data_IF_156544256190
#
_entry.id   IF_156544256190
#
_cell.length_a   1.000
_cell.length_b   1.000
_cell.length_c   1.000
_cell.angle_alpha   90.00
_cell.angle_beta   90.00
_cell.angle_gamma   90.00
#
_symmetry.space_group_name_H-M   'P 1'
#
loop_
_entity.id
_entity.type
_entity.pdbx_description
1 polymer ?
#
# COMPACT_ATOMS: atom_id res chain seq x y z
N UNK A 1 0.56 -9.08 31.32
CA UNK A 1 -0.50 -8.94 30.35
C UNK A 1 -1.49 -9.71 30.25
N UNK A 2 -1.04 -11.05 30.43
CA UNK A 2 -1.58 -12.55 30.43
C UNK A 2 -2.03 -13.06 31.95
N UNK A 3 -2.24 -11.88 32.11
CA UNK A 3 -2.28 -12.24 34.08
C UNK A 3 -3.85 -11.59 33.92
N UNK A 4 -4.84 -13.17 34.53
CA UNK A 4 -6.35 -12.64 34.76
C UNK A 4 -6.60 -12.67 35.88
N UNK A 5 -7.95 -11.66 35.39
CA UNK A 5 -8.19 -10.45 36.67
C UNK A 5 -10.10 -10.46 36.67
N UNK A 6 -10.75 -11.04 37.66
CA UNK A 6 -12.00 -10.41 37.70
C UNK A 6 -12.59 -9.28 37.42
N UNK A 7 -13.59 -9.44 36.37
CA UNK A 7 -14.33 -7.49 35.93
C UNK A 7 -15.35 -7.68 36.47
N UNK A 8 -16.39 -7.17 36.19
CA UNK A 8 -17.89 -7.24 36.69
C UNK A 8 -18.35 -6.01 35.00
N UNK A 9 -19.49 -6.85 33.96
CA UNK A 9 -19.47 -7.01 32.46
C UNK A 9 -20.97 -7.23 32.47
N UNK A 10 -21.77 -5.84 32.02
CA UNK A 10 -23.49 -6.37 32.17
C UNK A 10 -24.23 -6.88 33.10
N UNK A 11 -23.59 -6.62 34.64
CA UNK A 11 -24.03 -7.33 35.62
C UNK A 11 -23.81 -8.57 36.02
N UNK A 12 -22.74 -9.13 34.89
CA UNK A 12 -22.07 -10.32 35.29
C UNK A 12 -21.17 -10.34 35.52
N UNK A 13 -19.73 -11.44 36.84
CA UNK A 13 -18.74 -11.40 36.87
C UNK A 13 -18.18 -12.55 35.95
N UNK A 14 -16.77 -11.95 35.62
CA UNK A 14 -15.99 -12.67 34.03
C UNK A 14 -15.05 -12.42 34.43
N UNK A 15 -13.94 -13.32 34.34
CA UNK A 15 -12.00 -13.66 34.38
C UNK A 15 -11.71 -13.50 32.78
N UNK A 16 -11.57 -12.30 33.10
CA UNK A 16 -10.45 -12.05 31.82
C UNK A 16 -8.90 -11.31 32.22
N UNK A 17 -8.11 -11.31 30.75
CA UNK A 17 -7.31 -10.65 31.13
C UNK A 17 -6.93 -9.48 31.36
N UNK A 18 -5.23 -8.80 31.94
CA UNK A 18 -5.57 -7.49 32.15
C UNK A 18 -5.24 -7.00 30.53
N UNK A 19 -4.42 -7.27 29.86
CA UNK A 19 -4.73 -6.87 28.71
C UNK A 19 -6.49 -6.78 28.08
N UNK A 20 -7.14 -7.92 27.81
CA UNK A 20 -8.21 -7.45 27.03
C UNK A 20 -9.05 -6.72 28.01
N UNK A 21 -8.87 -6.36 29.44
CA UNK A 21 -9.51 -5.55 30.05
C UNK A 21 -9.07 -3.85 29.70
N UNK A 22 -7.41 -3.65 29.57
CA UNK A 22 -6.95 -2.59 29.23
C UNK A 22 -7.70 -1.90 28.19
N UNK A 23 -7.95 -3.02 26.93
CA UNK A 23 -8.33 -2.96 25.55
C UNK A 23 -9.83 -2.45 25.75
N UNK A 24 -10.87 -2.99 26.60
CA UNK A 24 -11.92 -2.78 26.55
C UNK A 24 -12.21 -1.04 27.52
N UNK A 25 -11.45 -0.92 27.88
CA UNK A 25 -11.65 0.73 28.63
C UNK A 25 -11.20 1.59 27.43
N UNK A 26 -10.07 1.36 26.95
CA UNK A 26 -9.41 2.41 26.18
C UNK A 26 -10.68 2.37 25.15
N UNK A 27 -11.58 1.69 24.28
CA UNK A 27 -12.46 1.28 23.64
C UNK A 27 -13.43 2.53 24.19
N UNK A 28 -13.67 2.06 25.42
CA UNK A 28 -14.92 2.72 26.00
C UNK A 28 -14.91 4.61 26.18
N UNK A 29 -13.55 4.78 26.21
CA UNK A 29 -12.83 5.93 26.18
C UNK A 29 -13.15 6.55 25.25
N UNK A 30 -12.34 6.14 23.84
CA UNK A 30 -12.67 6.66 22.61
C UNK A 30 -14.18 6.72 22.35
N UNK A 31 -14.89 6.23 22.75
CA UNK A 31 -16.65 6.48 22.40
C UNK A 31 -17.18 7.32 23.20
N UNK A 32 -16.35 7.60 23.89
CA UNK A 32 -16.79 9.26 24.93
C UNK A 32 -15.85 9.52 24.27
N UNK A 33 -15.21 10.11 23.41
CA UNK A 33 -14.56 10.91 22.57
C UNK A 33 -13.15 11.66 23.14
N UNK A 34 -12.43 11.01 24.44
CA UNK A 34 -11.39 10.91 24.81
C UNK A 34 -10.09 11.09 23.80
N UNK A 35 -9.66 12.59 23.41
CA UNK A 35 -8.66 12.80 22.43
C UNK A 35 -7.34 11.45 22.22
N UNK A 36 -7.26 11.31 23.48
CA UNK A 36 -5.62 10.58 23.43
C UNK A 36 -6.13 9.15 23.16
N UNK A 37 -7.78 8.83 24.22
CA UNK A 37 -7.58 7.05 23.93
C UNK A 37 -7.97 6.88 21.94
N UNK A 38 -8.50 8.13 21.44
CA UNK A 38 -8.81 7.61 19.23
C UNK A 38 -7.43 7.77 19.12
N UNK A 39 -6.24 8.89 19.61
CA UNK A 39 -5.13 8.84 19.20
C UNK A 39 -4.35 7.59 19.50
N UNK A 40 -4.86 6.85 20.24
CA UNK A 40 -4.43 5.43 20.98
C UNK A 40 -4.68 4.83 19.60
N UNK A 41 -5.82 3.93 19.94
CA UNK A 41 -6.46 3.26 19.22
C UNK A 41 -5.74 3.56 17.22
N UNK A 42 -6.27 4.73 16.90
CA UNK A 42 -5.35 5.10 15.66
C UNK A 42 -3.65 4.61 15.46
N UNK A 43 -3.15 4.39 15.97
CA UNK A 43 -1.55 4.20 16.41
C UNK A 43 -1.68 3.01 16.52
N UNK A 44 -2.18 1.75 17.30
CA UNK A 44 -2.95 0.52 16.70
C UNK A 44 -3.24 -0.04 15.71
N UNK A 45 -4.55 0.56 15.20
CA UNK A 45 -4.73 -0.11 14.10
C UNK A 45 -3.98 0.08 13.16
N UNK A 46 -2.93 1.59 12.95
CA UNK A 46 -1.68 1.73 11.56
C UNK A 46 -0.83 0.40 12.03
N UNK A 47 -0.45 0.33 13.28
CA UNK A 47 0.44 -0.96 13.20
C UNK A 47 0.02 -2.39 13.41
N UNK A 48 -1.14 -2.45 13.40
CA UNK A 48 -2.20 -3.67 13.06
C UNK A 48 -2.34 -3.72 11.23
N UNK A 49 -1.92 -3.01 10.30
CA UNK A 49 -2.55 -2.66 9.15
C UNK A 49 -0.95 -2.73 8.33
N UNK A 50 -0.09 -2.42 9.38
CA UNK A 50 1.34 -2.73 8.74
C UNK A 50 1.81 -4.32 9.37
N UNK A 51 1.57 -5.09 10.14
CA UNK A 51 1.69 -6.63 10.44
C UNK A 51 1.10 -7.03 9.55
N UNK A 52 -0.18 -6.96 9.28
CA UNK A 52 -0.95 -8.00 7.98
C UNK A 52 -0.01 -7.37 7.23
N UNK A 53 -0.04 -6.66 6.22
CA UNK A 53 1.16 -5.80 5.15
C UNK A 53 2.08 -7.07 5.20
N UNK A 54 2.80 -6.77 6.00
CA UNK A 54 3.99 -7.70 6.34
C UNK A 54 3.84 -9.07 6.33
N UNK A 55 2.70 -9.46 6.91
CA UNK A 55 2.43 -11.16 7.23
C UNK A 55 1.93 -11.23 5.60
N UNK A 56 1.25 -10.21 4.41
CA UNK A 56 0.72 -10.98 3.45
C UNK A 56 2.57 -10.76 2.51
N UNK A 57 3.21 -10.37 2.81
CA UNK A 57 4.67 -9.70 2.07
C UNK A 57 5.20 -11.53 2.27
N UNK A 58 5.36 -11.53 3.72
CA UNK A 58 6.24 -12.60 4.04
C UNK A 58 5.51 -13.94 3.50
N UNK A 59 4.08 -14.29 3.51
CA UNK A 59 2.97 -15.42 2.80
C UNK A 59 2.95 -15.20 1.54
N UNK A 60 3.14 -14.26 0.75
CA UNK A 60 3.73 -14.08 -0.85
C UNK A 60 4.86 -14.65 -1.29
N UNK A 61 5.72 -15.57 -0.45
CA UNK A 61 6.86 -16.05 -0.32
C UNK A 61 6.69 -17.65 -0.24
N UNK A 62 5.87 -18.72 -1.42
CA UNK A 62 6.41 -19.42 -1.79
C UNK A 62 5.33 -20.62 -2.25
N UNK A 63 5.57 -21.74 -3.28
CA UNK A 63 6.31 -21.50 -3.72
C UNK A 63 6.53 -20.69 -5.47
N UNK A 64 6.79 -20.62 -5.86
CA UNK A 64 7.07 -20.64 -7.35
C UNK A 64 6.29 -21.52 -7.96
N UNK A 65 4.47 -21.10 -8.16
CA UNK A 65 3.85 -21.51 -9.62
C UNK A 65 5.18 -21.33 -10.52
N UNK A 66 5.84 -22.17 -11.43
CA UNK A 66 6.32 -22.45 -12.33
C UNK A 66 6.55 -21.16 -13.10
N UNK A 67 7.62 -20.30 -13.02
CA UNK A 67 7.79 -18.97 -13.56
C UNK A 67 7.93 -19.16 -14.90
N UNK A 68 7.53 -18.95 -16.36
CA UNK A 68 8.05 -19.43 -17.28
C UNK A 68 9.26 -18.99 -17.54
N UNK A 69 10.11 -19.45 -17.72
CA UNK A 69 11.70 -19.38 -17.16
C UNK A 69 11.66 -18.92 -18.95
N UNK A 70 11.56 -16.85 -18.62
CA UNK A 70 12.06 -16.52 -19.48
C UNK A 70 13.36 -16.52 -19.98
N UNK A 71 13.64 -17.18 -21.10
CA UNK A 71 14.95 -17.69 -21.23
C UNK A 71 15.86 -16.39 -21.18
N UNK A 72 16.82 -16.70 -20.38
CA UNK A 72 18.17 -16.08 -19.92
C UNK A 72 18.59 -15.48 -21.45
N UNK A 73 18.30 -14.34 -21.81
CA UNK A 73 18.64 -13.25 -22.62
C UNK A 73 20.21 -13.49 -22.58
N UNK A 74 20.73 -14.19 -23.17
CA UNK A 74 22.51 -13.61 -23.74
C UNK A 74 22.85 -12.62 -24.36
N UNK A 75 23.15 -11.63 -23.68
CA UNK A 75 22.98 -10.42 -24.23
C UNK A 75 24.40 -10.45 -24.91
N UNK A 76 25.46 -11.11 -24.71
CA UNK A 76 27.00 -11.43 -25.08
C UNK A 76 26.61 -11.89 -26.83
N UNK A 77 25.44 -12.33 -27.06
CA UNK A 77 25.31 -13.14 -28.40
C UNK A 77 24.87 -11.92 -29.39
N UNK A 78 24.29 -10.77 -28.66
CA UNK A 78 23.56 -9.49 -29.50
C UNK A 78 24.37 -8.85 -30.27
N UNK A 79 24.19 -8.97 -31.70
CA UNK A 79 24.72 -7.78 -32.35
C UNK A 79 24.74 -6.76 -32.16
N UNK A 80 25.53 -5.65 -32.42
CA UNK A 80 26.24 -3.94 -32.42
C UNK A 80 24.69 -3.69 -33.01
N UNK A 81 24.09 -4.26 -34.00
CA UNK A 81 22.89 -3.31 -34.86
C UNK A 81 21.51 -3.82 -33.17
N UNK A 82 21.58 -5.16 -32.53
CA UNK A 82 20.28 -5.65 -31.88
C UNK A 82 20.58 -4.76 -30.48
N UNK A 83 22.40 -4.39 -30.43
CA UNK A 83 22.05 -3.96 -28.74
C UNK A 83 21.22 -2.06 -29.30
N UNK A 84 21.92 -1.94 -30.17
CA UNK A 84 21.21 0.17 -30.80
C UNK A 84 19.49 -0.23 -30.65
N UNK A 85 18.62 -0.99 -31.04
CA UNK A 85 17.61 -0.89 -31.13
C UNK A 85 16.64 -1.78 -30.00
N UNK A 86 17.61 -2.41 -28.57
CA UNK A 86 17.28 -2.74 -27.25
C UNK A 86 17.15 -1.36 -26.63
N UNK A 87 18.16 -0.45 -26.68
CA UNK A 87 18.68 0.81 -25.90
C UNK A 87 17.79 1.94 -26.65
N UNK A 88 17.64 1.99 -27.72
CA UNK A 88 16.65 2.85 -28.65
C UNK A 88 15.12 2.50 -27.91
N UNK A 89 14.82 1.15 -27.99
CA UNK A 89 13.58 0.86 -26.94
C UNK A 89 13.34 1.19 -25.68
N UNK A 90 14.14 1.21 -24.79
CA UNK A 90 14.37 1.37 -23.44
C UNK A 90 14.59 3.14 -23.04
N UNK A 91 15.22 3.87 -24.31
CA UNK A 91 14.77 5.45 -24.26
C UNK A 91 13.56 5.72 -24.33
N UNK A 92 12.51 4.69 -25.17
CA UNK A 92 11.32 5.27 -25.87
C UNK A 92 10.44 4.76 -24.18
N UNK A 93 10.54 3.70 -23.12
CA UNK A 93 9.86 3.14 -22.40
C UNK A 93 10.31 4.23 -21.15
N UNK A 94 11.72 4.91 -21.17
CA UNK A 94 11.97 5.54 -19.72
C UNK A 94 11.77 6.82 -20.07
N UNK A 95 11.79 7.26 -21.27
CA UNK A 95 11.99 8.72 -21.77
C UNK A 95 9.50 8.40 -21.94
N UNK A 96 9.10 9.18 -20.67
CA UNK A 96 7.92 10.07 -21.13
C UNK A 96 7.82 11.07 -22.35
N UNK A 97 7.68 11.14 -22.80
CA UNK A 97 7.74 12.30 -24.06
C UNK A 97 6.29 12.81 -23.92
N UNK A 98 5.95 13.51 -22.95
CA UNK A 98 5.07 14.76 -23.31
C UNK A 98 4.55 14.64 -24.76
N UNK A 99 2.96 14.37 -24.73
CA UNK A 99 2.44 14.83 -26.30
C UNK A 99 2.99 15.45 -27.20
N UNK A 100 3.23 15.21 -28.24
CA UNK A 100 3.82 16.04 -29.28
C UNK A 100 2.97 17.18 -29.73
N UNK A 101 3.45 18.48 -29.20
CA UNK A 101 2.78 19.77 -29.26
C UNK A 101 2.14 19.96 -30.31
N UNK A 102 0.73 19.11 -30.38
CA UNK A 102 -0.11 19.47 -31.48
C UNK A 102 -0.16 21.12 -32.21
N UNK A 103 0.02 21.35 -33.28
CA UNK A 103 0.39 23.10 -33.54
C UNK A 103 -1.32 23.38 -33.35
N UNK A 104 -1.62 24.01 -32.58
CA UNK A 104 -2.90 24.80 -31.76
C UNK A 104 -3.79 24.80 -33.13
N UNK A 105 -5.00 24.43 -33.42
CA UNK A 105 -6.20 24.37 -34.48
C UNK A 105 -5.94 26.36 -34.42
N UNK A 106 -5.98 26.57 -35.95
CA UNK A 106 -6.24 28.18 -36.12
C UNK A 106 -7.14 28.79 -34.69
N UNK A 107 -7.26 29.82 -34.36
CA UNK A 107 -8.18 30.81 -33.53
C UNK A 107 -9.57 30.28 -34.53
N UNK A 108 -10.58 30.00 -34.19
CA UNK A 108 -12.11 30.44 -34.58
C UNK A 108 -12.31 31.52 -35.30
N UNK A 109 -12.78 32.11 -36.53
CA UNK A 109 -13.03 33.34 -36.70
C UNK A 109 -14.32 33.50 -36.61
N UNK A 110 -14.46 33.66 -35.38
CA UNK A 110 -15.68 33.97 -34.62
C UNK A 110 -16.29 34.40 -33.54
N UNK A 111 -15.57 34.73 -31.96
CA UNK A 111 -15.55 34.91 -31.07
C UNK A 111 -15.12 36.83 -31.27
N UNK A 112 -15.88 37.17 -31.41
CA UNK A 112 -16.08 38.68 -31.55
C UNK A 112 -16.05 38.95 -29.75
N UNK A 113 -15.30 40.04 -29.14
CA UNK A 113 -15.12 40.20 -27.69
C UNK A 113 -16.48 41.08 -27.50
N UNK A 114 -17.43 40.41 -26.55
CA UNK A 114 -18.41 41.51 -26.15
C UNK A 114 -18.25 41.84 -24.45
#
# INVERSE_FOLDING_TARGET
MNEKVVVHEGGRRRKITKGETIAKQLVNKAASCELRAMQMLKTIERRQLMATQAAERSATLEPVALQPQYPQIDFSKLSTRQLKVLQEAIEIIEGRQEPPDLPMPPPDPGEEPR
#
